data_IF_889556318439
#
_entry.id   IF_889556318439
#
_cell.length_a   1.000
_cell.length_b   1.000
_cell.length_c   1.000
_cell.angle_alpha   90.00
_cell.angle_beta   90.00
_cell.angle_gamma   90.00
#
_symmetry.space_group_name_H-M   'P 1'
#
loop_
_entity.id
_entity.type
_entity.pdbx_description
1 polymer ?
#
# COMPACT_ATOMS: atom_id res chain seq x y z
N UNK A 1 -17.08 3.58 2.20
CA UNK A 1 -16.50 3.71 3.78
C UNK A 1 -14.94 3.78 2.85
N UNK A 2 -14.18 4.90 3.64
CA UNK A 2 -12.99 5.29 3.53
C UNK A 2 -12.34 5.14 4.67
N UNK A 3 -11.28 4.29 4.81
CA UNK A 3 -10.64 4.34 6.33
C UNK A 3 -8.50 4.79 6.09
N UNK A 4 -8.26 5.47 7.07
CA UNK A 4 -7.23 4.97 7.29
C UNK A 4 -6.36 4.88 8.31
N UNK A 5 -5.97 3.92 8.03
CA UNK A 5 -4.96 2.76 9.24
C UNK A 5 -3.73 3.33 9.32
N UNK A 6 -3.44 3.59 10.84
CA UNK A 6 -2.56 4.30 11.76
C UNK A 6 -1.42 3.13 12.51
N UNK A 7 -0.68 3.29 13.09
CA UNK A 7 0.00 1.99 14.26
C UNK A 7 1.05 2.16 13.65
N UNK A 8 2.02 1.98 14.74
CA UNK A 8 3.92 1.52 14.94
C UNK A 8 4.13 0.34 13.93
N UNK A 9 5.40 0.07 13.87
CA UNK A 9 5.89 -1.20 13.06
C UNK A 9 5.66 -2.03 14.07
N UNK A 10 4.98 -3.41 13.92
CA UNK A 10 4.62 -4.46 14.66
C UNK A 10 3.52 -4.82 15.54
N UNK A 11 2.95 -3.35 15.26
CA UNK A 11 1.62 -3.01 16.10
C UNK A 11 0.59 -3.88 15.71
N UNK A 12 0.40 -4.75 15.04
CA UNK A 12 -0.49 -5.54 13.96
C UNK A 12 -1.36 -5.11 13.14
N UNK A 13 -0.94 -4.03 12.15
CA UNK A 13 -2.36 -3.07 11.26
C UNK A 13 -2.30 -4.46 9.99
N UNK A 14 -1.04 -4.82 9.69
CA UNK A 14 -1.96 -6.19 9.07
C UNK A 14 -2.71 -7.25 9.28
N UNK A 15 -2.93 -7.56 10.18
CA UNK A 15 -4.06 -8.25 10.91
C UNK A 15 -5.56 -7.39 10.96
N UNK A 16 -5.02 -6.33 11.48
CA UNK A 16 -6.48 -5.13 11.51
C UNK A 16 -7.46 -4.96 10.46
N UNK A 17 -5.81 -4.44 9.14
CA UNK A 17 -6.37 -4.22 7.89
C UNK A 17 -7.64 -5.83 7.16
N UNK A 18 -7.15 -6.76 7.50
CA UNK A 18 -7.64 -7.66 7.09
C UNK A 18 -8.75 -8.19 7.54
N UNK A 19 -9.30 -7.79 8.80
CA UNK A 19 -10.36 -8.16 9.42
C UNK A 19 -11.41 -7.05 8.80
N UNK A 20 -10.79 -5.67 8.95
CA UNK A 20 -11.78 -4.77 8.62
C UNK A 20 -12.13 -4.63 6.69
N UNK A 21 -11.22 -5.07 5.83
CA UNK A 21 -11.57 -5.41 4.83
C UNK A 21 -12.74 -6.45 4.51
N UNK A 22 -12.15 -7.54 5.44
CA UNK A 22 -13.70 -8.39 4.96
C UNK A 22 -14.98 -7.75 5.69
N UNK A 23 -14.71 -7.28 6.68
CA UNK A 23 -15.81 -6.49 7.39
C UNK A 23 -16.58 -5.69 6.61
N UNK A 24 -15.71 -4.71 5.77
CA UNK A 24 -16.58 -3.73 5.20
C UNK A 24 -16.42 -3.99 3.43
N UNK A 25 -16.02 -5.27 3.00
CA UNK A 25 -15.87 -5.52 1.51
C UNK A 25 -15.34 -4.51 0.85
N UNK A 26 -14.11 -3.81 1.57
CA UNK A 26 -13.09 -2.97 0.90
C UNK A 26 -11.78 -3.65 0.22
N UNK A 27 -11.38 -2.59 -0.52
CA UNK A 27 -9.69 -3.37 -0.71
C UNK A 27 -8.84 -2.68 0.05
N UNK A 28 -7.63 -3.59 0.92
CA UNK A 28 -6.71 -2.89 1.52
C UNK A 28 -5.64 -2.23 0.42
N UNK A 29 -5.38 -0.93 0.27
CA UNK A 29 -4.33 -0.35 -0.26
C UNK A 29 -2.83 0.32 0.24
N UNK A 30 -1.71 -0.41 -0.04
CA UNK A 30 -0.81 0.28 0.55
C UNK A 30 0.04 0.90 -0.55
N UNK A 31 0.65 2.08 -0.01
CA UNK A 31 1.54 3.14 -0.88
C UNK A 31 2.72 2.18 -0.95
N UNK A 32 3.26 1.25 -0.37
CA UNK A 32 3.98 0.25 -1.27
C UNK A 32 4.13 -0.94 -2.06
N UNK A 33 3.03 -1.13 -1.67
CA UNK A 33 2.60 -2.09 -3.21
C UNK A 33 1.91 -0.94 -4.41
N UNK A 34 1.27 -0.27 -4.15
CA UNK A 34 1.27 0.67 -5.11
C UNK A 34 2.20 1.52 -6.10
N UNK A 35 3.29 2.08 -5.33
CA UNK A 35 4.65 2.40 -6.26
C UNK A 35 5.49 0.93 -6.61
N UNK A 36 5.77 0.08 -5.79
CA UNK A 36 6.12 -1.44 -6.86
C UNK A 36 5.29 -1.77 -8.07
N UNK A 37 3.88 -1.40 -7.99
CA UNK A 37 3.31 -2.14 -9.13
C UNK A 37 3.44 -1.06 -10.30
N UNK A 38 3.33 0.40 -9.71
CA UNK A 38 3.94 1.34 -10.76
C UNK A 38 4.89 0.94 -11.23
N UNK A 39 6.34 0.62 -10.43
CA UNK A 39 7.12 0.49 -11.07
C UNK A 39 7.32 -0.87 -12.16
N UNK A 40 7.24 -2.02 -11.76
CA UNK A 40 6.81 -3.07 -12.20
C UNK A 40 5.80 -2.94 -13.92
N UNK A 41 5.02 -1.42 -13.85
CA UNK A 41 4.25 -1.68 -14.74
C UNK A 41 4.96 -0.65 -15.71
N UNK A 42 6.22 -0.21 -15.33
CA UNK A 42 6.71 0.99 -16.22
C UNK A 42 5.95 2.66 -16.65
N UNK A 43 5.11 2.66 -15.55
CA UNK A 43 4.18 4.00 -15.87
C UNK A 43 5.52 4.83 -16.30
N UNK A 44 4.76 6.14 -16.41
CA UNK A 44 5.31 7.53 -16.13
C UNK A 44 5.84 7.75 -14.83
N UNK A 45 5.20 7.77 -13.79
CA UNK A 45 5.28 7.83 -12.71
C UNK A 45 6.32 6.40 -11.88
N UNK A 46 6.19 5.60 -12.44
CA UNK A 46 7.12 3.95 -12.18
C UNK A 46 8.18 4.14 -12.47
N UNK A 47 8.61 5.03 -13.66
CA UNK A 47 9.88 5.59 -13.88
C UNK A 47 10.54 6.25 -12.87
N UNK A 48 9.88 7.39 -12.54
CA UNK A 48 10.08 8.50 -11.36
C UNK A 48 10.40 7.66 -10.18
N UNK A 49 9.49 6.99 -9.75
CA UNK A 49 9.76 6.07 -8.52
C UNK A 49 10.73 5.92 -8.43
N UNK A 50 10.95 4.49 -9.45
CA UNK A 50 12.46 3.35 -9.90
C UNK A 50 13.63 4.89 -9.13
N UNK A 51 13.68 5.71 -9.90
CA UNK A 51 15.17 6.28 -9.51
C UNK A 51 15.08 7.30 -8.47
N UNK A 52 14.27 6.99 -7.18
CA UNK A 52 14.06 7.28 -6.00
C UNK A 52 14.05 5.94 -5.17
N UNK A 53 13.71 4.89 -5.64
CA UNK A 53 13.43 3.34 -4.58
C UNK A 53 14.97 3.03 -4.95
N UNK A 54 15.71 2.94 -5.90
CA UNK A 54 17.39 2.66 -6.40
C UNK A 54 18.36 3.42 -5.32
N UNK A 55 18.00 4.01 -4.78
CA UNK A 55 19.05 5.26 -4.01
C UNK A 55 19.03 4.65 -2.75
#
# INVERSE_FOLDING_TARGET
MRVILLGAPGAGKGTQAQFITEKLGIPQISTGDMLRAAVKAKTELGLKVEKVMAS
#
